data_IF_693249664763
#
_entry.id   IF_693249664763
#
_cell.length_a   1.000
_cell.length_b   1.000
_cell.length_c   1.000
_cell.angle_alpha   90.00
_cell.angle_beta   90.00
_cell.angle_gamma   90.00
#
_symmetry.space_group_name_H-M   'P 1'
#
loop_
_entity.id
_entity.type
_entity.pdbx_description
1 polymer ?
#
# COMPACT_ATOMS: atom_id res chain seq x y z
N UNK A 1 9.38 -19.50 18.43
CA UNK A 1 8.21 -18.33 19.50
C UNK A 1 8.93 -17.01 19.60
N UNK A 2 10.16 -16.79 20.07
CA UNK A 2 10.85 -15.74 20.64
C UNK A 2 11.01 -14.70 19.41
N UNK A 3 11.51 -15.23 18.38
CA UNK A 3 11.42 -13.88 17.34
C UNK A 3 10.06 -12.69 16.92
N UNK A 4 8.95 -14.18 17.27
CA UNK A 4 7.29 -13.48 17.00
C UNK A 4 7.13 -12.50 17.71
N UNK A 5 7.33 -12.64 18.97
CA UNK A 5 7.32 -11.79 20.26
C UNK A 5 8.51 -10.73 19.81
N UNK A 6 9.48 -10.68 19.59
CA UNK A 6 10.43 -9.64 19.55
C UNK A 6 9.87 -8.90 18.47
N UNK A 7 9.68 -9.07 17.54
CA UNK A 7 8.78 -8.33 16.59
C UNK A 7 7.40 -7.60 16.56
N UNK A 8 6.35 -8.41 17.25
CA UNK A 8 5.30 -7.79 18.07
C UNK A 8 5.82 -6.85 18.90
N UNK A 9 6.93 -6.72 19.63
CA UNK A 9 7.09 -5.79 20.73
C UNK A 9 8.14 -4.51 20.39
N UNK A 10 8.99 -4.87 19.27
CA UNK A 10 9.20 -3.87 18.35
C UNK A 10 8.14 -3.12 18.11
N UNK A 11 7.26 -3.48 16.75
CA UNK A 11 6.28 -3.22 16.67
C UNK A 11 5.02 -2.29 17.37
N UNK A 12 5.45 -2.36 18.71
CA UNK A 12 4.41 -2.00 19.74
C UNK A 12 5.30 -0.62 20.13
N UNK A 13 6.07 -1.15 20.69
CA UNK A 13 7.45 -0.16 20.96
C UNK A 13 6.81 1.05 19.88
N UNK A 14 7.28 0.77 18.46
CA UNK A 14 7.30 1.84 17.46
C UNK A 14 6.27 2.34 16.98
N UNK A 15 4.98 2.11 17.55
CA UNK A 15 3.59 2.35 17.80
C UNK A 15 3.34 3.37 18.74
N UNK A 16 3.64 3.22 19.76
CA UNK A 16 3.98 3.67 20.79
C UNK A 16 4.96 5.42 21.25
N UNK A 17 6.06 5.25 20.70
CA UNK A 17 6.80 5.88 19.87
C UNK A 17 6.03 7.10 18.98
N UNK A 18 5.79 6.61 18.04
CA UNK A 18 4.43 7.59 17.06
C UNK A 18 3.72 8.17 17.65
N UNK A 19 2.91 7.75 18.56
CA UNK A 19 1.92 8.46 19.47
C UNK A 19 2.43 9.55 19.93
N UNK A 20 3.06 8.99 20.92
CA UNK A 20 3.83 10.39 21.58
C UNK A 20 4.99 11.32 21.28
N UNK A 21 5.14 11.00 19.78
CA UNK A 21 5.83 11.93 19.61
C UNK A 21 5.06 13.16 18.11
N UNK A 22 3.66 12.20 18.14
CA UNK A 22 2.63 12.72 17.16
C UNK A 22 2.82 12.89 15.61
N UNK A 23 3.95 11.34 15.81
CA UNK A 23 3.98 10.97 13.85
C UNK A 23 3.41 10.27 13.71
N UNK A 24 3.03 10.68 12.27
CA UNK A 24 2.54 9.38 11.78
C UNK A 24 2.97 7.36 12.00
N UNK A 25 2.19 6.84 12.12
CA UNK A 25 2.78 5.14 12.52
C UNK A 25 3.53 4.55 11.24
N UNK A 26 3.01 4.89 10.41
CA UNK A 26 3.11 4.14 8.94
C UNK A 26 5.09 4.07 8.92
N UNK A 27 5.30 5.36 8.47
CA UNK A 27 6.90 5.87 9.02
C UNK A 27 7.97 5.00 9.86
N UNK A 28 7.08 5.81 11.04
CA UNK A 28 7.79 4.66 12.52
C UNK A 28 8.12 3.34 12.08
N UNK A 29 7.02 2.79 12.18
CA UNK A 29 6.94 0.99 12.00
C UNK A 29 7.85 0.77 11.03
N UNK A 30 8.23 1.27 9.73
CA UNK A 30 9.18 1.13 8.37
C UNK A 30 10.28 1.47 9.17
N UNK A 31 10.87 2.19 9.92
CA UNK A 31 11.85 2.53 10.41
C UNK A 31 12.35 1.76 10.93
N UNK A 32 11.67 1.53 12.58
CA UNK A 32 11.98 0.22 13.22
C UNK A 32 12.38 -0.67 13.09
N UNK A 33 11.52 -1.21 11.47
CA UNK A 33 11.77 -2.50 10.92
C UNK A 33 12.88 -2.54 10.06
N UNK A 34 13.56 -1.28 9.40
CA UNK A 34 14.93 -1.44 9.15
C UNK A 34 15.96 -1.16 10.32
N UNK A 35 15.77 -0.62 11.59
CA UNK A 35 16.65 -0.34 12.51
C UNK A 35 16.78 -1.77 12.92
N UNK A 36 15.59 -2.61 13.40
CA UNK A 36 15.28 -4.15 13.78
C UNK A 36 16.37 -4.93 13.05
N UNK A 37 16.48 -4.52 12.37
CA UNK A 37 16.57 -5.67 10.68
C UNK A 37 18.54 -5.19 10.63
N UNK A 38 19.43 -4.18 10.36
CA UNK A 38 20.04 -3.83 11.07
C UNK A 38 20.66 -4.13 12.51
N UNK A 39 20.40 -4.07 13.35
CA UNK A 39 20.70 -4.40 14.60
C UNK A 39 20.77 -5.83 14.52
N UNK A 40 20.24 -7.17 14.14
CA UNK A 40 19.91 -8.56 14.29
C UNK A 40 21.39 -8.79 13.47
N UNK A 41 22.23 -8.08 12.25
CA UNK A 41 23.01 -8.43 11.47
C UNK A 41 24.20 -8.12 12.85
N UNK A 42 24.17 -6.71 13.20
CA UNK A 42 25.53 -6.29 14.09
C UNK A 42 25.62 -7.08 15.45
N UNK A 43 24.46 -7.99 15.44
CA UNK A 43 24.42 -8.52 16.60
C UNK A 43 24.54 -10.00 16.09
N UNK A 44 24.48 -10.69 14.84
CA UNK A 44 24.82 -12.23 14.11
C UNK A 44 23.19 -12.93 15.02
N UNK A 45 22.24 -11.85 15.04
CA UNK A 45 21.25 -12.68 14.93
C UNK A 45 20.51 -13.18 14.12
N UNK A 46 20.29 -14.06 13.19
CA UNK A 46 19.27 -14.62 12.05
C UNK A 46 18.09 -14.31 12.44
N UNK A 47 16.94 -13.30 11.00
CA UNK A 47 15.71 -13.72 11.43
C UNK A 47 15.52 -14.93 10.66
N UNK A 48 14.32 -15.16 11.11
CA UNK A 48 13.86 -17.10 10.12
C UNK A 48 13.22 -15.62 9.17
N UNK A 49 13.49 -15.63 8.07
CA UNK A 49 12.73 -15.66 6.44
C UNK A 49 11.40 -16.60 6.75
N UNK A 50 11.78 -17.29 7.05
CA UNK A 50 10.09 -18.23 7.03
C UNK A 50 9.24 -17.60 7.46
N UNK A 51 9.37 -17.30 8.96
CA UNK A 51 8.72 -16.53 10.06
C UNK A 51 8.69 -15.27 9.75
N UNK A 52 8.93 -14.36 8.95
CA UNK A 52 8.65 -12.94 8.66
C UNK A 52 7.50 -13.26 6.82
N UNK A 53 7.91 -14.07 6.40
CA UNK A 53 6.75 -14.57 5.16
C UNK A 53 5.52 -14.95 5.45
N UNK A 54 5.54 -15.55 6.53
CA UNK A 54 3.80 -16.24 7.40
C UNK A 54 3.87 -14.94 8.42
N UNK A 55 4.54 -13.74 8.53
CA UNK A 55 3.80 -12.74 8.86
C UNK A 55 3.26 -12.02 7.97
N UNK A 56 3.34 -11.65 6.89
CA UNK A 56 3.61 -10.92 6.19
C UNK A 56 2.23 -11.65 5.23
N UNK A 57 1.89 -12.90 5.35
CA UNK A 57 0.69 -13.27 4.72
C UNK A 57 0.04 -12.91 5.51
N UNK A 58 -0.47 -13.50 6.84
CA UNK A 58 -1.19 -13.28 7.80
C UNK A 58 -1.65 -11.86 7.92
N UNK A 59 -0.92 -10.79 7.71
CA UNK A 59 -1.00 -9.23 7.58
C UNK A 59 -1.61 -8.96 6.67
N UNK A 60 -1.11 -9.48 5.46
CA UNK A 60 -1.79 -8.74 3.97
C UNK A 60 -3.75 -9.95 4.15
N UNK A 61 -4.00 -11.14 4.79
CA UNK A 61 -5.17 -11.29 4.58
C UNK A 61 -5.81 -10.79 5.30
N UNK A 62 -5.35 -10.44 6.47
CA UNK A 62 -6.39 -9.22 7.22
C UNK A 62 -6.52 -7.85 7.16
N UNK A 63 -5.50 -7.48 5.93
CA UNK A 63 -5.41 -6.07 5.16
C UNK A 63 -6.48 -6.01 4.63
N UNK A 64 -6.40 -7.26 3.57
CA UNK A 64 -7.11 -7.28 2.49
C UNK A 64 -8.76 -7.67 2.96
N UNK A 65 -9.10 -8.52 3.86
CA UNK A 65 -10.17 -8.78 4.40
C UNK A 65 -11.12 -7.46 5.23
N UNK A 66 -10.13 -6.63 5.71
CA UNK A 66 -10.37 -5.65 6.45
C UNK A 66 -10.89 -4.55 5.46
N UNK A 67 -9.77 -4.72 3.95
CA UNK A 67 -10.46 -3.64 2.96
C UNK A 67 -11.74 -3.86 2.40
N UNK A 68 -12.23 -5.64 2.66
CA UNK A 68 -13.46 -5.97 1.42
C UNK A 68 -14.85 -5.63 2.22
N UNK A 69 -14.51 -5.37 3.80
CA UNK A 69 -15.37 -5.04 5.00
C UNK A 69 -15.61 -3.54 4.92
N UNK A 70 -14.84 -3.15 4.46
CA UNK A 70 -14.83 -1.35 4.78
C UNK A 70 -15.73 -1.09 2.72
N UNK A 71 -15.16 -1.95 2.17
CA UNK A 71 -16.12 -1.78 0.66
C UNK A 71 -16.99 -2.51 0.69
N UNK A 72 -18.16 -1.53 0.82
CA UNK A 72 -19.57 -2.11 0.51
C UNK A 72 -20.55 -1.57 -1.24
N UNK A 73 -20.04 -2.51 -2.10
CA UNK A 73 -20.25 -2.04 -3.53
C UNK A 73 -21.93 -1.19 -3.47
N UNK A 74 -22.95 -0.99 -2.42
CA UNK A 74 -24.18 -0.61 -2.62
C UNK A 74 -23.86 1.30 -2.38
N UNK A 75 -22.99 1.21 -1.89
CA UNK A 75 -22.46 2.94 -1.68
C UNK A 75 -21.73 3.68 -2.29
N UNK A 76 -21.53 2.88 -3.75
CA UNK A 76 -21.14 3.03 -4.87
C UNK A 76 -22.10 3.63 -6.10
N UNK A 77 -23.55 3.01 -5.85
CA UNK A 77 -23.77 3.23 -6.64
C UNK A 77 -24.64 4.26 -6.83
N UNK A 78 -24.53 4.85 -8.34
CA UNK A 78 -25.26 6.44 -8.35
C UNK A 78 -24.27 7.75 -9.29
N UNK A 79 -22.50 7.14 -9.22
CA UNK A 79 -21.98 8.08 -9.34
C UNK A 79 -20.82 7.81 -10.08
N UNK A 80 -21.05 6.11 -10.90
CA UNK A 80 -19.58 5.43 -11.68
C UNK A 80 -18.74 6.09 -12.62
N UNK A 81 -19.65 6.96 -13.64
CA UNK A 81 -18.72 7.95 -14.52
C UNK A 81 -17.35 8.91 -14.33
N UNK A 82 -18.11 9.61 -13.00
CA UNK A 82 -16.61 10.97 -12.96
C UNK A 82 -15.89 9.78 -11.85
N UNK A 83 -16.04 8.66 -11.57
CA UNK A 83 -15.43 7.70 -10.85
C UNK A 83 -14.44 7.14 -11.62
N UNK A 84 -15.04 6.56 -12.55
CA UNK A 84 -13.99 5.75 -13.89
C UNK A 84 -13.14 6.89 -14.62
N UNK A 85 -13.59 7.74 -14.97
CA UNK A 85 -12.78 9.02 -15.55
C UNK A 85 -11.55 9.78 -14.50
N UNK A 86 -12.09 9.82 -13.58
CA UNK A 86 -10.72 10.15 -12.54
C UNK A 86 -9.97 8.66 -12.18
N UNK A 87 -10.32 7.80 -11.84
CA UNK A 87 -9.59 6.61 -11.77
C UNK A 87 -8.65 6.21 -13.49
N UNK A 88 -9.45 5.86 -14.02
CA UNK A 88 -8.57 6.39 -15.41
C UNK A 88 -7.45 7.26 -15.92
N UNK A 89 -7.92 8.73 -15.87
CA UNK A 89 -6.96 9.64 -16.05
C UNK A 89 -6.24 9.76 -15.09
N UNK A 90 -6.13 9.34 -13.50
CA UNK A 90 -5.05 9.48 -12.55
C UNK A 90 -3.91 8.21 -12.86
N UNK A 91 -4.77 7.19 -13.34
CA UNK A 91 -3.90 5.79 -13.25
C UNK A 91 -2.78 5.84 -14.46
N UNK A 92 -3.14 5.99 -15.67
CA UNK A 92 -2.37 6.30 -17.10
C UNK A 92 -1.66 7.48 -17.02
N UNK A 93 -2.34 8.56 -16.56
CA UNK A 93 -1.35 9.93 -16.42
C UNK A 93 0.01 9.44 -15.63
N UNK A 94 -0.11 9.16 -14.24
CA UNK A 94 0.88 8.70 -12.96
C UNK A 94 2.10 7.28 -13.63
N UNK A 95 1.04 6.18 -14.56
CA UNK A 95 1.80 5.10 -15.12
C UNK A 95 2.83 6.01 -16.31
N UNK A 96 2.45 7.03 -16.80
CA UNK A 96 2.96 6.95 -18.46
C UNK A 96 3.93 8.17 -17.67
N UNK A 97 3.87 9.13 -17.04
CA UNK A 97 5.10 9.77 -16.48
C UNK A 97 5.80 8.90 -15.34
N UNK A 98 5.36 7.96 -14.83
CA UNK A 98 6.41 7.06 -14.43
C UNK A 98 7.32 6.25 -15.31
N UNK A 99 6.35 5.84 -16.38
CA UNK A 99 7.30 5.18 -17.40
C UNK A 99 8.54 6.29 -18.15
N UNK A 100 7.71 7.91 -18.52
CA UNK A 100 8.44 8.25 -19.29
C UNK A 100 10.19 8.80 -18.08
N UNK A 101 9.85 9.04 -16.88
CA UNK A 101 10.96 9.34 -16.21
C UNK A 101 11.50 8.12 -16.08
N UNK A 102 11.47 7.38 -15.79
CA UNK A 102 11.95 5.78 -15.86
C UNK A 102 13.09 5.48 -16.99
N UNK A 103 12.59 5.78 -17.92
CA UNK A 103 13.26 5.66 -19.64
C UNK A 103 14.55 6.99 -19.39
N UNK A 104 13.57 8.10 -19.18
CA UNK A 104 14.58 9.32 -19.21
C UNK A 104 15.66 9.46 -18.22
N UNK A 105 15.84 8.01 -16.90
CA UNK A 105 16.92 7.92 -16.09
C UNK A 105 17.88 6.93 -16.39
N UNK A 106 17.35 6.35 -17.58
CA UNK A 106 18.54 5.08 -18.34
C UNK A 106 17.84 4.04 -18.07
N UNK A 107 16.88 3.27 -17.68
CA UNK A 107 16.28 2.50 -17.29
C UNK A 107 15.87 1.57 -18.62
N UNK A 108 15.40 0.49 -19.42
CA UNK A 108 15.11 -0.16 -20.16
C UNK A 108 13.89 -0.30 -20.06
N UNK A 109 13.26 -0.34 -20.89
CA UNK A 109 11.74 -0.61 -21.28
C UNK A 109 10.65 -1.32 -20.29
N UNK A 110 11.26 -2.53 -20.08
CA UNK A 110 10.63 -3.43 -19.20
C UNK A 110 11.02 -3.04 -17.92
N UNK A 111 11.84 -2.34 -17.08
CA UNK A 111 11.93 -1.93 -15.88
C UNK A 111 11.49 -0.53 -16.12
N UNK A 112 11.22 0.40 -17.27
CA UNK A 112 10.42 1.35 -17.24
C UNK A 112 8.96 0.99 -16.74
N UNK A 113 8.36 0.21 -17.31
CA UNK A 113 7.37 -0.35 -17.11
C UNK A 113 6.87 -0.67 -15.69
N UNK A 114 7.65 -1.59 -14.98
CA UNK A 114 7.20 -2.09 -13.96
C UNK A 114 7.42 -0.51 -13.02
N UNK A 115 8.21 0.06 -13.02
CA UNK A 115 8.46 1.53 -12.25
C UNK A 115 7.14 2.43 -12.44
N UNK A 116 6.50 2.66 -13.46
CA UNK A 116 5.45 3.56 -14.21
C UNK A 116 4.01 2.72 -13.58
N UNK A 117 4.32 1.14 -13.31
CA UNK A 117 2.77 0.28 -12.56
C UNK A 117 3.23 0.68 -10.93
N UNK A 118 4.20 1.11 -10.77
CA UNK A 118 4.20 0.85 -9.24
C UNK A 118 3.69 2.10 -9.04
N UNK A 119 4.52 3.20 -9.84
CA UNK A 119 4.09 4.64 -8.98
C UNK A 119 2.37 4.85 -9.34
N UNK A 120 1.89 4.20 -10.14
CA UNK A 120 -0.16 4.40 -10.46
C UNK A 120 -0.47 3.98 -9.27
N UNK A 121 0.21 3.16 -8.81
CA UNK A 121 -0.58 2.59 -7.40
C UNK A 121 -0.73 3.43 -6.16
N UNK A 122 -1.79 3.63 -6.22
CA UNK A 122 -2.19 4.85 -5.05
C UNK A 122 -2.29 3.65 -3.33
N UNK A 123 -2.02 4.16 -2.74
CA UNK A 123 -2.35 3.63 -1.11
C UNK A 123 -3.70 3.69 -0.59
N UNK A 124 -4.22 3.22 -1.14
CA UNK A 124 -5.60 3.06 -0.16
C UNK A 124 -5.79 3.18 0.82
N UNK A 125 -5.19 2.37 2.03
CA UNK A 125 -5.01 2.14 3.46
C UNK A 125 -4.74 3.57 3.87
N UNK A 126 -3.57 4.58 3.67
CA UNK A 126 -3.56 5.96 3.90
C UNK A 126 -4.79 6.96 3.96
N UNK A 127 -5.31 6.63 2.38
CA UNK A 127 -6.29 7.75 2.24
C UNK A 127 -7.62 7.19 3.17
N UNK A 128 -8.05 6.00 3.46
CA UNK A 128 -8.98 5.34 4.17
C UNK A 128 -8.76 6.34 5.40
N UNK A 129 -7.65 6.17 6.00
CA UNK A 129 -7.56 6.24 7.34
C UNK A 129 -7.43 7.83 7.61
N UNK A 130 -6.92 8.56 6.56
CA UNK A 130 -7.32 10.10 6.40
C UNK A 130 -8.46 10.70 6.24
N UNK A 131 -9.39 10.04 5.40
CA UNK A 131 -11.19 10.16 5.48
C UNK A 131 -11.51 9.97 6.92
N UNK A 132 -11.29 8.62 7.50
CA UNK A 132 -11.74 8.55 8.81
C UNK A 132 -11.64 9.46 9.68
N UNK A 133 -10.38 10.00 9.55
CA UNK A 133 -9.73 10.75 10.85
C UNK A 133 -10.71 12.09 10.61
N UNK A 134 -11.14 12.65 9.42
CA UNK A 134 -11.31 13.75 9.20
C UNK A 134 -13.19 13.84 8.96
N UNK A 135 -13.84 12.13 9.21
CA UNK A 135 -14.98 12.00 9.50
C UNK A 135 -15.79 12.22 7.90
N UNK A 136 -15.05 12.11 6.82
CA UNK A 136 -15.56 12.19 5.82
C UNK A 136 -15.79 10.95 4.66
N UNK A 137 -15.05 9.83 5.21
CA UNK A 137 -16.05 8.82 4.45
C UNK A 137 -16.98 8.56 4.09
N UNK A 138 -18.02 9.26 4.55
CA UNK A 138 -19.27 9.06 4.16
C UNK A 138 -19.72 10.33 3.11
N UNK A 139 -19.38 11.16 3.13
CA UNK A 139 -19.64 12.27 2.78
C UNK A 139 -19.35 12.20 0.93
N UNK A 140 -20.08 13.02 -0.17
CA UNK A 140 -19.83 12.79 -1.51
C UNK A 140 -18.38 12.77 -2.40
N UNK A 141 -17.88 13.26 -1.47
CA UNK A 141 -16.04 13.26 -1.54
C UNK A 141 -15.45 11.93 -1.53
N UNK A 142 -15.71 11.58 -0.21
CA UNK A 142 -15.12 10.70 0.32
C UNK A 142 -15.29 8.89 -0.14
N UNK A 143 -16.36 9.24 -0.62
CA UNK A 143 -17.08 8.25 -1.70
C UNK A 143 -16.75 8.09 -2.88
N UNK A 144 -16.66 9.20 -3.66
CA UNK A 144 -16.00 9.22 -5.37
C UNK A 144 -13.99 8.79 -4.74
N UNK A 145 -13.55 9.42 -4.13
CA UNK A 145 -12.18 9.36 -3.57
C UNK A 145 -12.03 7.29 -3.23
N UNK A 146 -13.24 6.93 -2.44
CA UNK A 146 -12.63 5.33 -2.08
C UNK A 146 -13.38 4.74 -3.78
N UNK A 147 -14.09 5.32 -4.09
CA UNK A 147 -14.42 4.59 -5.83
C UNK A 147 -13.35 4.50 -6.73
N UNK A 148 -12.05 5.61 -6.59
CA UNK A 148 -11.32 5.54 -7.52
C UNK A 148 -10.11 4.55 -7.12
N UNK A 149 -10.03 4.51 -5.92
CA UNK A 149 -8.83 3.73 -5.36
C UNK A 149 -9.40 2.13 -5.38
N UNK A 150 -10.92 1.82 -5.40
CA UNK A 150 -10.80 0.44 -5.65
C UNK A 150 -10.91 0.39 -7.07
N UNK A 151 -11.31 1.10 -8.10
CA UNK A 151 -10.81 1.10 -9.51
C UNK A 151 -9.50 1.05 -9.90
N UNK A 152 -8.70 1.70 -9.26
CA UNK A 152 -7.09 1.63 -9.56
C UNK A 152 -6.75 0.37 -8.67
N UNK A 153 -7.21 -0.33 -7.88
CA UNK A 153 -6.89 -1.86 -7.38
C UNK A 153 -7.42 -2.57 -7.79
N UNK A 154 -8.34 -2.46 -9.08
CA UNK A 154 -8.88 -3.50 -9.52
C UNK A 154 -8.02 -3.53 -11.29
N UNK A 155 -7.22 -2.41 -11.46
CA UNK A 155 -6.67 -2.07 -12.32
C UNK A 155 -4.81 -2.84 -12.49
N UNK A 156 -4.32 -1.99 -11.32
CA UNK A 156 -3.16 -2.66 -10.47
C UNK A 156 -3.10 -4.48 -10.57
N UNK A 157 -4.19 -4.95 -9.83
CA UNK A 157 -4.42 -6.60 -10.55
C UNK A 157 -4.37 -6.85 -11.48
N UNK A 158 -5.06 -6.62 -12.38
CA UNK A 158 -5.46 -6.88 -13.98
C UNK A 158 -4.17 -6.90 -14.42
N UNK A 159 -3.23 -5.79 -14.30
CA UNK A 159 -2.08 -4.99 -14.89
C UNK A 159 -0.81 -6.19 -14.32
N UNK A 160 -0.57 -6.72 -13.35
CA UNK A 160 0.54 -7.07 -12.83
C UNK A 160 -0.17 -8.89 -13.33
N UNK A 161 -1.33 -9.31 -13.32
CA UNK A 161 -1.60 -10.47 -14.12
C UNK A 161 -0.89 -10.37 -15.53
N UNK A 162 -1.25 -9.19 -16.14
CA UNK A 162 -0.40 -9.22 -17.57
C UNK A 162 0.55 -9.28 -17.89
N UNK A 163 1.17 -8.47 -17.07
CA UNK A 163 2.74 -8.75 -16.92
C UNK A 163 3.23 -10.14 -16.64
N UNK A 164 3.26 -10.56 -15.88
CA UNK A 164 3.32 -11.93 -15.69
C UNK A 164 3.43 -12.77 -16.37
N UNK A 165 3.16 -12.39 -17.85
CA UNK A 165 2.90 -13.37 -18.51
C UNK A 165 3.96 -12.74 -20.30
N UNK A 166 4.73 -11.59 -19.31
CA UNK A 166 5.48 -11.05 -20.40
C UNK A 166 6.83 -11.79 -20.25
N UNK A 167 7.66 -11.91 -20.90
CA UNK A 167 8.75 -13.20 -21.20
C UNK A 167 10.04 -11.75 -20.59
#
# INVERSE_FOLDING_TARGET
MTGFAILLLAAAIAFGVSKLLHLPPIPILLLSGVALRALAEALGVEVPEALVSEMIEIGLAVLVFTAGVDLSPRRMLGRTKPILIVAISQFFGLGIAGVATALWLGYDFITALYLGCALSASSTLVVVRHLQKRRQMFEPFGRLVLGVLLVQDVFIILLMVALLKLP
#
